data_IF_062973431175
#
_entry.id   IF_062973431175
#
_cell.length_a   1.000
_cell.length_b   1.000
_cell.length_c   1.000
_cell.angle_alpha   90.00
_cell.angle_beta   90.00
_cell.angle_gamma   90.00
#
_symmetry.space_group_name_H-M   'P 1'
#
loop_
_entity.id
_entity.type
_entity.pdbx_description
1 polymer ?
#
# COMPACT_ATOMS: atom_id res chain seq x y z
N UNK A 1 -3.18 16.83 -27.36
CA UNK A 1 -3.41 16.96 -26.00
C UNK A 1 -2.22 16.61 -25.18
N UNK A 2 -1.71 17.57 -24.14
CA UNK A 2 -0.89 16.93 -23.18
C UNK A 2 -0.65 16.21 -22.80
N UNK A 3 0.60 15.57 -22.24
CA UNK A 3 0.47 14.25 -21.40
C UNK A 3 0.18 14.50 -19.68
N UNK A 4 0.14 15.65 -19.60
CA UNK A 4 -0.69 15.36 -18.14
C UNK A 4 -2.32 14.96 -18.27
N UNK A 5 -2.56 16.03 -19.25
CA UNK A 5 -4.30 15.31 -19.32
C UNK A 5 -4.56 13.74 -19.76
N UNK A 6 -3.61 14.02 -20.39
CA UNK A 6 -3.50 11.73 -20.76
C UNK A 6 -3.41 11.04 -19.31
N UNK A 7 -2.41 11.70 -18.35
CA UNK A 7 -1.98 10.74 -17.02
C UNK A 7 -3.49 11.15 -16.10
N UNK A 8 -4.23 12.88 -15.93
CA UNK A 8 -5.48 12.78 -15.77
C UNK A 8 -6.92 11.83 -15.99
N UNK A 9 -7.20 11.57 -17.11
CA UNK A 9 -7.82 10.57 -17.90
C UNK A 9 -7.90 9.80 -17.33
N UNK A 10 -6.34 8.66 -17.31
CA UNK A 10 -6.63 7.59 -17.03
C UNK A 10 -6.64 7.36 -15.54
N UNK A 11 -5.92 8.37 -15.04
CA UNK A 11 -6.90 8.27 -13.58
C UNK A 11 -7.93 7.69 -13.19
N UNK A 12 -8.87 9.23 -13.77
CA UNK A 12 -10.07 8.85 -13.84
C UNK A 12 -11.01 7.48 -14.37
N UNK A 13 -10.29 7.12 -14.98
CA UNK A 13 -10.56 5.33 -15.66
C UNK A 13 -10.76 4.49 -14.45
N UNK A 14 -9.63 4.66 -14.04
CA UNK A 14 -8.88 3.23 -12.63
C UNK A 14 -9.87 3.56 -11.52
N UNK A 15 -10.47 5.17 -11.55
CA UNK A 15 -11.62 4.87 -10.12
C UNK A 15 -12.64 4.34 -10.63
N UNK A 16 -12.85 4.72 -12.20
CA UNK A 16 -14.98 3.68 -12.52
C UNK A 16 -13.90 1.94 -12.43
N UNK A 17 -12.85 1.73 -12.66
CA UNK A 17 -12.53 0.38 -12.67
C UNK A 17 -12.73 -0.12 -11.33
N UNK A 18 -12.38 0.08 -10.58
CA UNK A 18 -12.59 0.24 -8.84
C UNK A 18 -13.62 -0.02 -8.58
N UNK A 19 -14.67 1.01 -8.99
CA UNK A 19 -15.90 1.17 -8.60
C UNK A 19 -16.40 -0.10 -9.14
N UNK A 20 -16.45 -0.59 -10.15
CA UNK A 20 -16.58 -2.02 -11.23
C UNK A 20 -16.92 -2.83 -10.82
N UNK A 21 -15.30 -3.16 -10.14
CA UNK A 21 -14.61 -4.54 -9.38
C UNK A 21 -16.00 -4.41 -7.72
N UNK A 22 -16.46 -3.38 -7.73
CA UNK A 22 -17.54 -3.05 -6.12
C UNK A 22 -17.22 -2.36 -5.07
N UNK A 23 -16.34 -2.23 -5.25
CA UNK A 23 -14.90 -0.94 -3.99
C UNK A 23 -15.44 0.14 -3.83
N UNK A 24 -14.99 0.81 -2.67
CA UNK A 24 -15.33 2.35 -2.84
C UNK A 24 -13.74 2.98 -2.76
N UNK A 25 -14.02 4.02 -4.16
CA UNK A 25 -12.84 4.40 -4.85
C UNK A 25 -12.10 5.54 -3.52
N UNK A 26 -12.83 6.15 -2.77
CA UNK A 26 -12.46 6.75 -2.25
C UNK A 26 -12.76 6.19 -0.36
N UNK A 27 -11.69 5.46 0.14
CA UNK A 27 -11.88 4.49 1.17
C UNK A 27 -12.60 4.67 2.22
N UNK A 28 -13.12 4.27 3.40
CA UNK A 28 -13.03 4.64 4.74
C UNK A 28 -12.21 5.05 5.85
N UNK A 29 -12.74 5.31 7.08
CA UNK A 29 -11.61 5.21 8.12
C UNK A 29 -11.24 3.79 8.32
N UNK A 30 -9.24 3.77 8.38
CA UNK A 30 -8.50 2.15 8.09
C UNK A 30 -8.05 2.11 9.89
N UNK A 31 -8.50 1.46 10.35
CA UNK A 31 -7.73 1.53 12.17
C UNK A 31 -6.33 0.56 11.59
N UNK A 32 -5.30 1.44 11.84
CA UNK A 32 -3.75 1.19 11.60
C UNK A 32 -3.44 0.80 12.98
N UNK A 33 -2.15 -0.22 13.68
CA UNK A 33 -1.39 -0.39 14.37
C UNK A 33 -0.21 0.24 14.54
N UNK A 34 0.00 0.40 13.59
CA UNK A 34 1.75 1.08 13.48
C UNK A 34 1.50 2.27 12.81
N UNK A 35 2.94 3.19 12.71
CA UNK A 35 3.37 3.45 12.46
C UNK A 35 4.87 2.95 11.69
N UNK A 36 5.08 3.70 10.53
CA UNK A 36 6.61 3.39 9.89
C UNK A 36 7.56 3.48 11.11
N UNK A 37 7.63 4.59 11.68
CA UNK A 37 9.05 4.89 12.98
C UNK A 37 8.79 3.90 13.78
N UNK A 38 8.10 3.42 14.36
CA UNK A 38 7.30 2.11 15.63
C UNK A 38 7.92 1.11 14.97
N UNK A 39 7.60 0.80 14.32
CA UNK A 39 7.75 -0.46 13.66
C UNK A 39 9.71 -0.22 13.68
N UNK A 40 10.26 0.87 12.50
CA UNK A 40 11.68 0.79 12.31
C UNK A 40 12.49 0.62 13.93
N UNK A 41 12.20 1.67 14.84
CA UNK A 41 12.21 1.63 16.36
C UNK A 41 11.97 0.12 17.39
N UNK A 42 10.61 -0.57 16.83
CA UNK A 42 10.89 -1.81 17.62
C UNK A 42 11.36 -3.13 16.95
N UNK A 43 11.67 -3.23 15.78
CA UNK A 43 11.39 -4.52 15.21
C UNK A 43 12.93 -4.14 13.94
N UNK A 44 13.41 -3.07 14.08
CA UNK A 44 14.73 -2.49 12.81
C UNK A 44 15.81 -3.67 13.09
N UNK A 45 16.31 -3.91 14.50
CA UNK A 45 17.33 -4.67 14.96
C UNK A 45 17.34 -5.80 14.85
N UNK A 46 16.13 -6.39 15.08
CA UNK A 46 15.35 -8.09 14.68
C UNK A 46 15.84 -8.58 13.53
N UNK A 47 16.30 -10.08 13.74
CA UNK A 47 16.46 -10.84 12.74
C UNK A 47 15.72 -11.41 11.85
N UNK A 48 15.21 -11.80 11.25
CA UNK A 48 14.22 -12.84 10.44
C UNK A 48 14.13 -13.65 11.01
N UNK A 49 14.56 -14.44 11.70
CA UNK A 49 14.14 -15.73 12.59
C UNK A 49 13.39 -14.89 13.78
N UNK A 50 13.86 -14.06 14.72
CA UNK A 50 13.34 -13.19 15.47
C UNK A 50 12.08 -12.57 15.40
N UNK A 51 11.75 -12.37 13.90
CA UNK A 51 10.43 -11.86 13.58
C UNK A 51 9.26 -13.08 13.32
N UNK A 52 9.97 -14.44 13.07
CA UNK A 52 9.27 -15.26 12.40
C UNK A 52 8.76 -16.04 13.46
N UNK A 53 8.63 -15.91 14.73
CA UNK A 53 8.41 -16.61 15.91
C UNK A 53 8.32 -15.75 17.12
N UNK A 54 7.37 -15.43 17.75
CA UNK A 54 6.38 -15.16 17.16
C UNK A 54 6.12 -14.37 16.01
N UNK A 55 4.79 -14.60 14.82
CA UNK A 55 5.16 -13.22 14.31
C UNK A 55 4.29 -12.07 14.22
N UNK A 56 5.23 -11.30 13.89
CA UNK A 56 4.52 -9.85 14.51
C UNK A 56 3.53 -9.51 13.40
N UNK A 57 2.53 -8.86 13.82
CA UNK A 57 1.29 -8.52 12.72
C UNK A 57 1.10 -7.19 13.18
N UNK A 58 1.18 -6.45 11.90
CA UNK A 58 1.24 -5.15 11.80
C UNK A 58 0.01 -4.80 10.65
N UNK A 59 -0.52 -3.52 11.22
CA UNK A 59 -1.71 -2.78 9.98
C UNK A 59 -1.38 -1.53 9.80
N UNK A 60 -1.06 -1.01 8.22
CA UNK A 60 -0.30 -0.30 8.06
C UNK A 60 -1.18 0.36 6.71
N UNK A 61 -1.32 1.95 7.02
CA UNK A 61 -1.56 2.71 5.33
C UNK A 61 -0.73 4.32 4.97
N UNK A 62 -0.99 3.82 3.89
CA UNK A 62 -0.09 5.49 3.48
C UNK A 62 -0.12 5.64 2.24
N UNK A 63 0.44 6.42 1.20
CA UNK A 63 0.57 6.71 -0.19
C UNK A 63 1.49 5.56 -0.82
N UNK A 64 1.32 5.13 -2.33
CA UNK A 64 2.37 4.20 -3.09
C UNK A 64 3.08 5.62 -3.45
N UNK A 65 4.73 5.22 -2.55
CA UNK A 65 5.51 6.23 -3.76
C UNK A 65 6.31 5.40 -5.03
N UNK A 66 6.57 4.25 -4.90
CA UNK A 66 7.41 3.54 -5.64
C UNK A 66 6.37 2.06 -5.97
N UNK A 67 6.64 1.28 -6.88
CA UNK A 67 5.98 -0.05 -7.32
C UNK A 67 7.45 -0.75 -8.28
N UNK A 68 7.59 -1.70 -7.89
CA UNK A 68 8.34 -2.62 -8.71
C UNK A 68 7.60 -4.10 -8.47
N UNK A 69 7.25 -4.38 -10.08
CA UNK A 69 6.36 -5.56 -10.00
C UNK A 69 7.05 -6.58 -10.45
N UNK A 70 6.75 -7.95 -10.13
CA UNK A 70 7.88 -8.69 -10.14
C UNK A 70 7.02 -10.45 -10.83
N UNK A 71 6.17 -10.47 -11.82
CA UNK A 71 5.27 -11.01 -12.20
C UNK A 71 4.15 -11.53 -10.39
N UNK A 72 4.29 -12.53 -10.27
CA UNK A 72 2.93 -13.07 -9.22
C UNK A 72 3.47 -12.27 -7.79
N UNK A 73 4.84 -11.69 -7.80
CA UNK A 73 5.45 -10.68 -7.01
C UNK A 73 5.13 -9.04 -6.89
N UNK A 74 5.28 -8.45 -5.80
CA UNK A 74 5.36 -7.31 -6.32
C UNK A 74 6.33 -6.08 -4.69
N UNK A 75 7.11 -5.44 -5.08
CA UNK A 75 7.64 -4.20 -4.02
C UNK A 75 6.89 -3.02 -3.95
#
# INVERSE_FOLDING_TARGET
>A
MSLETELLKQRAQRIDQIQKLGYEPYGRRFEFTHTIPAILHGYGSKSAAELADPPVRVRLCGRVETIRRMGKAGF
#
